data_IF_399564736474
#
_entry.id   IF_399564736474
#
_cell.length_a   1.000
_cell.length_b   1.000
_cell.length_c   1.000
_cell.angle_alpha   90.00
_cell.angle_beta   90.00
_cell.angle_gamma   90.00
#
_symmetry.space_group_name_H-M   'P 1'
#
loop_
_entity.id
_entity.type
_entity.pdbx_description
1 polymer ?
#
# COMPACT_ATOMS: atom_id res chain seq x y z
N UNK A 1 30.84 -63.94 37.83
CA UNK A 1 32.01 -63.39 38.62
C UNK A 1 32.05 -62.24 37.27
N UNK A 2 31.76 -61.18 36.22
CA UNK A 2 32.36 -59.94 36.21
C UNK A 2 30.37 -59.34 36.48
N UNK A 3 30.73 -58.05 36.86
CA UNK A 3 29.70 -56.53 37.06
C UNK A 3 29.59 -56.07 35.92
N UNK A 4 28.36 -55.59 35.62
CA UNK A 4 27.86 -54.33 34.76
C UNK A 4 27.11 -53.53 35.90
N UNK A 5 27.14 -52.02 36.08
CA UNK A 5 26.54 -51.57 37.15
C UNK A 5 25.28 -50.33 36.46
N UNK A 6 24.28 -50.40 37.16
CA UNK A 6 23.39 -49.38 37.26
C UNK A 6 23.21 -48.41 36.30
N UNK A 7 22.06 -48.08 35.42
CA UNK A 7 21.46 -46.97 34.34
C UNK A 7 21.45 -45.82 35.74
N UNK A 8 21.65 -44.82 35.10
CA UNK A 8 21.48 -43.26 35.57
C UNK A 8 21.33 -42.18 34.47
N UNK A 9 20.05 -42.01 34.07
CA UNK A 9 19.51 -41.65 32.59
C UNK A 9 19.31 -39.93 33.66
N UNK A 10 20.62 -39.04 32.85
CA UNK A 10 21.01 -38.14 32.51
C UNK A 10 19.23 -37.16 32.37
N UNK A 11 18.53 -36.77 33.28
CA UNK A 11 17.14 -35.71 32.58
C UNK A 11 18.23 -34.63 31.80
N UNK A 12 17.73 -34.22 30.56
CA UNK A 12 18.27 -33.35 30.27
C UNK A 12 17.10 -31.90 30.07
N UNK A 13 17.13 -31.27 31.70
CA UNK A 13 16.23 -30.28 31.57
C UNK A 13 16.07 -29.09 30.48
N UNK A 14 15.13 -29.37 29.88
CA UNK A 14 14.71 -28.72 28.76
C UNK A 14 14.44 -27.05 29.36
N UNK A 15 14.45 -26.32 29.96
CA UNK A 15 14.06 -24.75 30.06
C UNK A 15 13.46 -24.40 29.04
N UNK A 16 12.44 -24.78 28.56
CA UNK A 16 11.70 -23.84 27.83
C UNK A 16 11.38 -22.21 28.19
N UNK A 17 11.81 -21.38 27.86
CA UNK A 17 11.99 -19.97 28.23
C UNK A 17 10.41 -19.84 27.39
N UNK A 18 9.14 -19.58 28.15
CA UNK A 18 8.02 -18.94 27.50
C UNK A 18 8.58 -17.67 28.01
N UNK A 19 9.00 -17.14 26.68
CA UNK A 19 9.32 -15.71 26.65
C UNK A 19 7.86 -15.54 26.11
N UNK A 20 7.61 -14.56 27.03
CA UNK A 20 6.47 -13.75 27.10
C UNK A 20 7.28 -12.39 25.96
N UNK A 21 7.10 -12.63 24.21
CA UNK A 21 6.49 -11.30 23.96
C UNK A 21 6.06 -10.41 24.04
N UNK A 22 5.96 -9.48 24.69
CA UNK A 22 5.35 -8.05 24.65
C UNK A 22 5.04 -7.80 23.29
N UNK A 23 3.39 -7.11 23.02
CA UNK A 23 3.16 -6.34 21.51
C UNK A 23 4.22 -5.79 21.28
N UNK A 24 4.65 -5.15 19.99
CA UNK A 24 5.49 -4.39 19.43
C UNK A 24 4.35 -3.45 19.52
N UNK A 25 4.66 -2.16 20.38
CA UNK A 25 4.21 -1.11 21.14
C UNK A 25 4.20 0.15 19.94
N UNK A 26 4.08 -0.23 19.01
CA UNK A 26 4.00 0.63 17.34
C UNK A 26 3.25 1.36 16.41
N UNK A 27 1.68 1.15 17.19
CA UNK A 27 1.04 1.39 16.31
C UNK A 27 1.04 2.74 15.99
N UNK A 28 0.21 2.79 14.63
CA UNK A 28 0.89 4.12 13.69
C UNK A 28 -0.13 5.30 14.38
N UNK A 29 0.30 6.71 15.04
CA UNK A 29 -0.39 7.47 15.57
C UNK A 29 -1.72 8.05 15.08
N UNK A 30 -2.92 7.81 16.03
CA UNK A 30 -4.29 8.27 15.12
C UNK A 30 -4.25 9.48 15.14
N UNK A 31 -4.16 10.21 14.06
CA UNK A 31 -4.22 11.46 13.40
C UNK A 31 -5.52 12.50 13.62
N UNK A 32 -5.80 12.84 14.46
CA UNK A 32 -7.02 13.53 15.67
C UNK A 32 -7.86 13.81 14.44
N UNK A 33 -9.41 13.24 14.77
CA UNK A 33 -10.48 13.38 14.18
C UNK A 33 -10.33 14.73 13.19
N UNK A 34 -10.74 14.15 11.76
CA UNK A 34 -10.73 15.28 10.36
C UNK A 34 -12.44 16.18 10.39
N UNK A 35 -12.23 16.85 10.50
CA UNK A 35 -13.92 17.66 10.30
C UNK A 35 -14.64 17.04 9.10
N UNK A 36 -15.98 16.75 9.37
CA UNK A 36 -16.83 16.36 8.35
C UNK A 36 -16.29 14.74 7.93
N UNK A 37 -15.54 14.14 8.42
CA UNK A 37 -15.24 12.50 8.35
C UNK A 37 -15.48 11.19 9.31
N UNK A 38 -15.94 10.44 9.19
CA UNK A 38 -16.77 9.45 10.20
C UNK A 38 -15.19 8.34 10.00
N UNK A 39 -14.90 7.89 11.12
CA UNK A 39 -14.75 6.53 10.83
C UNK A 39 -15.23 5.33 11.07
N UNK A 40 -15.16 4.38 9.38
CA UNK A 40 -16.50 4.14 9.16
C UNK A 40 -15.57 2.86 9.63
N UNK A 41 -14.67 2.17 9.44
CA UNK A 41 -13.46 1.40 9.69
C UNK A 41 -11.81 1.97 10.55
N UNK A 42 -11.84 0.93 11.72
CA UNK A 42 -10.21 1.23 12.16
C UNK A 42 -9.27 2.03 11.25
N UNK A 43 -8.91 2.64 11.60
CA UNK A 43 -7.58 3.86 10.30
C UNK A 43 -8.26 3.99 9.25
N UNK A 44 -8.97 3.62 8.82
CA UNK A 44 -10.26 4.37 7.48
C UNK A 44 -11.56 5.38 7.79
N UNK A 45 -11.36 6.91 7.19
CA UNK A 45 -12.18 7.78 7.32
C UNK A 45 -12.94 7.88 6.55
N UNK A 46 -14.20 8.35 6.49
CA UNK A 46 -15.24 8.05 5.12
C UNK A 46 -15.98 10.11 5.31
N UNK A 47 -15.70 11.00 3.80
CA UNK A 47 -16.62 11.85 3.89
C UNK A 47 -17.52 11.63 2.83
N UNK A 48 -18.65 11.26 2.83
CA UNK A 48 -19.41 10.87 1.89
C UNK A 48 -19.99 11.94 1.30
N UNK A 49 -20.36 12.86 1.58
CA UNK A 49 -20.86 14.01 0.90
C UNK A 49 -19.12 14.67 0.20
N UNK A 50 -18.06 14.98 0.59
CA UNK A 50 -17.18 15.43 -0.04
C UNK A 50 -16.58 14.13 -0.59
N UNK A 51 -16.92 12.85 -1.22
CA UNK A 51 -16.99 11.72 -1.77
C UNK A 51 -15.29 11.24 -1.51
N UNK A 52 -14.85 11.56 -0.28
CA UNK A 52 -13.27 11.04 0.17
C UNK A 52 -13.15 10.06 1.27
N UNK A 53 -11.93 9.05 0.96
CA UNK A 53 -11.74 8.59 1.82
C UNK A 53 -10.35 8.70 2.35
N UNK A 54 -10.21 8.45 3.28
CA UNK A 54 -8.97 8.69 4.07
C UNK A 54 -8.43 7.66 4.79
N UNK A 55 -6.96 7.16 4.83
CA UNK A 55 -6.13 5.96 5.62
C UNK A 55 -4.93 6.66 6.38
N UNK A 56 -5.27 6.27 7.27
CA UNK A 56 -4.14 6.69 8.17
C UNK A 56 -2.57 5.47 8.35
N UNK A 57 -1.69 6.50 8.23
CA UNK A 57 -0.46 5.48 7.92
C UNK A 57 0.80 6.44 8.01
N UNK A 58 2.22 5.78 7.85
CA UNK A 58 2.97 6.48 8.09
C UNK A 58 4.48 6.03 7.58
N UNK A 59 5.14 6.69 7.37
CA UNK A 59 6.71 6.20 6.07
C UNK A 59 7.77 5.05 6.88
N UNK A 60 7.31 4.47 6.42
CA UNK A 60 8.08 3.04 7.28
C UNK A 60 9.12 2.87 6.37
N UNK A 61 10.35 3.65 6.00
CA UNK A 61 11.53 3.16 5.27
C UNK A 61 12.62 4.32 5.58
N UNK A 62 13.48 3.82 5.78
CA UNK A 62 14.81 5.24 5.84
C UNK A 62 15.08 5.63 4.48
N UNK A 63 15.19 6.87 3.93
CA UNK A 63 16.01 6.83 2.85
C UNK A 63 17.23 7.86 2.69
N UNK A 64 17.17 8.36 3.69
CA UNK A 64 18.21 9.38 4.22
C UNK A 64 18.96 9.18 4.65
N UNK A 65 20.73 8.96 4.35
CA UNK A 65 21.58 8.88 5.26
C UNK A 65 23.16 7.91 4.49
N UNK A 66 24.32 8.19 5.11
CA UNK A 66 25.40 7.27 4.02
C UNK A 66 25.52 6.33 4.35
N UNK A 67 25.05 5.63 4.74
CA UNK A 67 24.99 4.00 4.55
C UNK A 67 23.62 3.14 4.91
N UNK A 68 22.35 4.21 3.95
CA UNK A 68 21.20 3.56 4.01
C UNK A 68 21.15 2.91 1.99
N UNK A 69 20.85 1.94 2.19
CA UNK A 69 20.57 0.88 0.78
C UNK A 69 18.94 2.23 0.12
N UNK A 70 19.51 2.20 -1.30
CA UNK A 70 18.41 2.44 -2.38
C UNK A 70 17.25 1.46 -1.70
N UNK A 71 16.28 2.31 -1.77
CA UNK A 71 14.98 1.84 -1.18
C UNK A 71 14.26 1.88 -2.80
N UNK A 72 13.78 0.52 -3.65
CA UNK A 72 13.48 -0.30 -4.76
C UNK A 72 11.56 -0.29 -4.08
N UNK A 73 10.82 0.28 -4.77
CA UNK A 73 9.38 0.65 -4.93
C UNK A 73 8.47 -0.34 -5.79
N UNK A 74 8.19 -1.08 -4.77
CA UNK A 74 6.86 -2.28 -5.69
C UNK A 74 5.63 -1.39 -5.19
N UNK A 75 4.92 -0.77 -3.89
CA UNK A 75 3.83 -0.14 -3.53
C UNK A 75 4.19 1.32 -3.49
N UNK A 76 2.60 2.33 -3.34
CA UNK A 76 2.94 3.67 -2.66
C UNK A 76 2.25 2.93 -1.38
N UNK A 77 1.14 1.96 -0.95
CA UNK A 77 1.27 1.38 0.52
C UNK A 77 0.77 0.08 0.56
N UNK A 78 1.32 -0.03 1.52
CA UNK A 78 1.17 -1.42 2.30
C UNK A 78 0.34 -1.81 3.14
N UNK A 79 0.01 -2.31 3.75
CA UNK A 79 -0.76 -3.23 4.98
C UNK A 79 0.42 -3.37 5.98
N UNK A 80 0.72 -3.50 7.25
CA UNK A 80 1.36 -3.36 8.36
C UNK A 80 1.79 -4.99 8.33
N UNK A 81 3.26 -5.63 8.15
CA UNK A 81 3.81 -6.67 8.36
C UNK A 81 3.89 -7.63 6.65
N UNK A 82 4.11 -6.61 6.29
CA UNK A 82 4.23 -7.03 4.52
C UNK A 82 5.15 -6.63 3.76
N UNK A 83 4.85 -5.26 3.22
CA UNK A 83 5.99 -4.29 2.04
C UNK A 83 6.61 -3.49 2.42
N UNK A 84 6.51 -3.26 3.95
CA UNK A 84 6.94 -2.00 4.40
C UNK A 84 8.91 -1.29 3.91
N UNK A 85 9.35 -2.42 3.17
CA UNK A 85 11.02 -2.32 3.07
C UNK A 85 10.85 -1.72 1.38
N UNK A 86 9.72 -1.86 1.16
CA UNK A 86 9.36 -1.33 -0.79
C UNK A 86 8.01 -0.49 -0.66
N UNK A 87 7.93 0.01 0.23
CA UNK A 87 6.68 0.79 0.22
C UNK A 87 6.90 1.92 0.66
N UNK A 88 6.26 3.24 0.42
CA UNK A 88 6.19 4.49 0.70
C UNK A 88 5.55 5.20 1.82
N UNK A 89 4.36 4.38 2.06
CA UNK A 89 3.47 4.64 3.68
C UNK A 89 3.14 2.76 4.07
N UNK A 90 3.01 2.74 5.09
CA UNK A 90 2.59 1.45 5.78
C UNK A 90 1.50 1.98 6.85
N UNK A 91 0.23 1.37 6.53
CA UNK A 91 -1.08 1.41 7.40
C UNK A 91 -1.28 0.28 8.23
N UNK A 92 -1.92 0.32 9.13
CA UNK A 92 -2.34 -0.53 10.17
C UNK A 92 -4.37 -0.98 9.27
N UNK A 93 -4.49 -0.24 9.12
CA UNK A 93 -6.39 0.13 8.02
C UNK A 93 -6.09 -1.36 7.49
N UNK A 94 -7.08 -2.59 7.51
CA UNK A 94 -7.15 -3.88 6.46
C UNK A 94 -7.59 -2.92 4.83
N UNK A 95 -6.88 -3.25 4.15
CA UNK A 95 -7.55 -3.08 2.29
C UNK A 95 -8.77 -3.33 2.28
N UNK A 96 -9.26 -4.83 2.97
CA UNK A 96 -10.71 -4.95 2.67
C UNK A 96 -11.76 -3.56 3.39
N UNK A 97 -11.00 -2.73 4.21
CA UNK A 97 -11.60 -2.25 4.98
C UNK A 97 -11.66 -0.97 4.15
N UNK A 98 -10.69 -0.81 3.22
CA UNK A 98 -10.23 0.37 2.13
C UNK A 98 -10.92 0.12 0.75
N UNK A 99 -11.04 -1.06 0.58
CA UNK A 99 -12.24 -1.90 -0.64
C UNK A 99 -13.68 -0.95 0.13
N UNK A 100 -14.04 -1.54 1.13
CA UNK A 100 -15.41 -1.19 1.70
C UNK A 100 -15.62 0.17 1.71
N UNK A 101 -15.29 0.92 2.35
CA UNK A 101 -14.96 2.11 2.39
C UNK A 101 -15.11 2.88 1.32
N UNK A 102 -14.66 2.60 -0.19
CA UNK A 102 -14.71 3.04 -1.83
C UNK A 102 -16.07 2.34 -2.06
N UNK A 103 -16.78 1.33 -1.78
CA UNK A 103 -17.66 1.15 -2.01
C UNK A 103 -18.52 1.57 -1.38
N UNK A 104 -19.10 2.05 -0.07
CA UNK A 104 -19.58 2.79 0.64
C UNK A 104 -19.80 4.62 -0.09
N UNK A 105 -18.72 5.04 -0.88
CA UNK A 105 -18.62 6.11 -2.05
C UNK A 105 -19.77 5.82 -3.11
N UNK A 106 -20.37 4.63 -3.52
CA UNK A 106 -20.58 3.99 -4.71
C UNK A 106 -19.74 4.15 -5.40
N UNK A 107 -18.47 3.98 -5.30
CA UNK A 107 -17.32 3.54 -6.51
C UNK A 107 -17.59 2.01 -7.06
N UNK A 108 -17.28 1.77 -8.42
CA UNK A 108 -17.01 0.57 -8.55
C UNK A 108 -15.64 0.12 -8.69
N UNK A 109 -15.31 -1.19 -8.05
CA UNK A 109 -14.25 -1.78 -8.53
C UNK A 109 -13.93 -2.23 -9.99
N UNK A 110 -13.02 -2.80 -10.58
CA UNK A 110 -12.71 -3.38 -12.20
C UNK A 110 -11.90 -4.82 -11.64
N UNK A 111 -11.11 -4.80 -11.63
CA UNK A 111 -9.75 -5.59 -11.87
C UNK A 111 -8.35 -5.58 -11.69
N UNK A 112 -7.35 -6.09 -11.08
CA UNK A 112 -6.29 -5.81 -10.84
C UNK A 112 -6.08 -5.81 -12.40
N UNK A 113 -4.52 -5.42 -12.40
CA UNK A 113 -3.87 -5.87 -14.01
C UNK A 113 -2.86 -7.34 -13.78
N UNK A 114 -2.09 -7.69 -14.61
CA UNK A 114 -1.79 -8.86 -14.97
C UNK A 114 -0.57 -9.18 -15.59
N UNK A 115 0.57 -9.87 -15.78
CA UNK A 115 1.72 -10.27 -16.51
C UNK A 115 1.25 -12.05 -16.65
N UNK A 116 1.18 -12.26 -18.06
CA UNK A 116 0.95 -13.75 -18.32
C UNK A 116 1.72 -14.05 -19.21
N UNK A 117 2.26 -15.48 -19.06
CA UNK A 117 2.85 -15.61 -20.15
C UNK A 117 2.33 -16.22 -21.73
N UNK A 118 2.39 -16.61 -22.74
CA UNK A 118 1.75 -15.82 -23.82
C UNK A 118 1.95 -17.39 -24.29
N UNK A 119 2.39 -18.55 -23.78
CA UNK A 119 2.77 -19.81 -24.46
C UNK A 119 3.54 -19.91 -25.56
N UNK A 120 4.70 -18.53 -25.86
CA UNK A 120 5.91 -18.36 -26.89
C UNK A 120 6.82 -17.96 -26.60
N UNK A 121 7.01 -18.04 -24.91
CA UNK A 121 8.32 -17.99 -24.36
C UNK A 121 8.41 -16.07 -24.00
N UNK A 122 7.08 -15.91 -24.31
CA UNK A 122 7.38 -14.13 -24.30
C UNK A 122 5.84 -13.87 -22.99
N UNK A 123 5.93 -12.34 -22.79
CA UNK A 123 4.62 -12.38 -22.30
C UNK A 123 3.20 -10.99 -21.87
N UNK A 124 2.31 -11.08 -22.16
CA UNK A 124 1.07 -10.28 -22.51
C UNK A 124 0.89 -9.29 -21.04
N UNK A 125 0.81 -8.19 -20.99
CA UNK A 125 0.47 -7.06 -19.67
C UNK A 125 -1.13 -6.64 -20.12
N UNK A 126 -2.10 -7.42 -18.92
CA UNK A 126 -3.24 -7.11 -19.22
C UNK A 126 -3.32 -5.59 -17.90
N UNK A 127 -4.34 -4.44 -18.52
CA UNK A 127 -4.08 -3.28 -18.07
C UNK A 127 -4.91 -3.91 -16.48
N UNK A 128 -4.78 -2.92 -15.51
CA UNK A 128 -5.90 -2.83 -14.18
C UNK A 128 -7.16 -1.83 -15.17
N UNK A 129 -8.47 -2.27 -14.37
CA UNK A 129 -9.60 -1.63 -14.96
C UNK A 129 -9.73 -1.02 -13.59
N UNK A 130 -10.98 -0.02 -13.26
CA UNK A 130 -11.97 0.20 -12.67
C UNK A 130 -12.06 2.03 -12.72
N UNK A 131 -12.82 2.29 -11.85
CA UNK A 131 -13.02 3.96 -11.45
C UNK A 131 -11.79 4.31 -11.32
N UNK A 132 -11.49 5.32 -11.76
CA UNK A 132 -9.85 6.19 -11.75
C UNK A 132 -9.71 7.39 -10.77
N UNK A 133 -8.43 6.57 -9.60
CA UNK A 133 -8.86 7.68 -8.10
C UNK A 133 -7.80 8.85 -8.29
N UNK A 134 -7.95 9.38 -7.44
CA UNK A 134 -6.86 10.26 -6.83
C UNK A 134 -6.47 10.31 -6.01
N UNK A 135 -4.76 10.03 -5.24
CA UNK A 135 -4.36 9.83 -4.02
C UNK A 135 -3.28 11.05 -3.82
N UNK A 136 -3.58 11.41 -2.63
CA UNK A 136 -2.44 12.65 -2.06
C UNK A 136 -2.50 11.55 -0.86
N UNK A 137 -1.05 12.48 -0.35
CA UNK A 137 -0.65 12.36 0.99
C UNK A 137 -0.95 13.56 1.64
N UNK A 138 -1.64 13.50 2.73
CA UNK A 138 -1.73 14.63 3.79
C UNK A 138 -0.67 14.30 4.97
N UNK A 139 0.19 15.38 5.13
CA UNK A 139 1.27 15.34 6.10
C UNK A 139 1.43 16.92 6.69
N UNK A 140 2.01 17.11 7.62
CA UNK A 140 3.07 18.29 8.20
C UNK A 140 4.43 18.52 7.75
N UNK A 141 4.59 19.44 7.02
CA UNK A 141 6.10 19.89 6.66
C UNK A 141 6.35 20.82 7.85
N UNK A 142 7.26 21.01 8.25
CA UNK A 142 7.47 22.04 8.68
C UNK A 142 6.56 23.45 9.67
N UNK A 143 5.78 22.06 10.28
CA UNK A 143 4.61 22.78 11.38
C UNK A 143 3.83 23.32 10.20
N UNK A 144 3.53 23.21 9.27
CA UNK A 144 2.08 23.18 8.54
C UNK A 144 1.85 22.12 7.58
N UNK A 145 0.44 22.28 7.36
CA UNK A 145 -0.28 20.78 6.70
C UNK A 145 0.05 20.81 5.34
N UNK A 146 0.54 19.98 4.34
CA UNK A 146 0.60 20.22 3.25
C UNK A 146 -0.25 18.53 2.70
N UNK A 147 -0.42 19.13 1.16
CA UNK A 147 -1.37 17.81 0.36
C UNK A 147 0.26 17.27 -0.44
N UNK A 148 0.61 16.33 -0.56
CA UNK A 148 1.78 15.95 -1.89
C UNK A 148 1.17 14.31 -2.84
N UNK A 149 1.83 15.14 -4.13
CA UNK A 149 1.32 13.70 -4.71
C UNK A 149 2.28 12.98 -4.45
N UNK A 150 2.08 11.32 -4.30
CA UNK A 150 2.98 10.14 -3.99
C UNK A 150 4.10 9.96 -5.17
N UNK A 151 3.21 10.80 -6.57
CA UNK A 151 4.22 10.74 -7.80
C UNK A 151 5.77 10.96 -7.48
N UNK A 152 5.50 12.58 -6.06
CA UNK A 152 6.61 13.45 -6.55
C UNK A 152 7.89 12.72 -5.40
N UNK A 153 7.40 11.76 -4.70
CA UNK A 153 7.64 10.87 -4.05
C UNK A 153 8.80 9.23 -4.39
N UNK A 154 8.63 9.60 -5.48
CA UNK A 154 9.10 8.19 -6.57
C UNK A 154 10.15 9.23 -7.93
N UNK A 155 10.96 8.55 -7.97
CA UNK A 155 12.12 8.36 -9.00
C UNK A 155 12.40 7.21 -9.95
N UNK A 156 12.90 7.37 -11.09
CA UNK A 156 13.45 6.69 -12.09
C UNK A 156 14.43 6.53 -11.54
N UNK A 157 15.33 5.36 -10.34
CA UNK A 157 16.59 5.46 -10.60
C UNK A 157 17.51 5.65 -11.86
N UNK A 158 17.41 5.63 -12.92
CA UNK A 158 18.14 5.65 -14.03
C UNK A 158 18.25 6.92 -14.79
N UNK A 159 16.81 7.31 -14.40
CA UNK A 159 16.48 9.15 -15.37
C UNK A 159 16.33 10.05 -14.67
N UNK A 160 15.92 9.72 -13.31
CA UNK A 160 15.59 10.80 -12.05
C UNK A 160 14.11 11.21 -12.52
N UNK A 161 13.07 10.66 -13.75
CA UNK A 161 11.99 11.11 -13.48
C UNK A 161 10.86 10.43 -12.89
N UNK A 162 9.76 11.21 -12.37
CA UNK A 162 8.76 10.77 -11.85
C UNK A 162 7.75 9.74 -12.66
N UNK A 163 7.43 9.25 -12.16
CA UNK A 163 6.24 8.15 -12.46
C UNK A 163 4.96 9.14 -13.22
N UNK A 164 4.43 9.03 -14.44
CA UNK A 164 3.32 9.75 -15.16
C UNK A 164 1.56 9.45 -14.95
N UNK A 165 1.72 7.93 -14.46
CA UNK A 165 0.42 7.21 -14.77
C UNK A 165 -0.66 7.63 -13.46
N UNK A 166 -1.72 7.46 -13.62
CA UNK A 166 -2.64 7.13 -12.57
C UNK A 166 -3.16 5.61 -11.71
N UNK A 167 -3.84 5.96 -10.61
CA UNK A 167 -4.45 4.84 -9.91
C UNK A 167 -5.93 4.79 -10.45
N UNK A 168 -5.95 3.17 -10.61
CA UNK A 168 -7.94 2.89 -10.23
C UNK A 168 -8.39 2.13 -9.68
N UNK A 169 -8.93 1.94 -9.28
CA UNK A 169 -9.83 1.38 -7.94
C UNK A 169 -10.10 -0.05 -8.40
N UNK A 170 -9.42 -1.07 -8.76
CA UNK A 170 -9.45 -2.49 -9.52
C UNK A 170 -10.20 -3.41 -8.44
N UNK A 171 -9.86 -2.90 -7.09
CA UNK A 171 -10.30 -4.06 -6.46
C UNK A 171 -9.81 -5.33 -6.05
N UNK A 172 -9.45 -6.03 -5.21
CA UNK A 172 -8.42 -7.38 -4.76
C UNK A 172 -9.34 -8.16 -4.52
N UNK A 173 -8.96 -9.35 -5.35
CA UNK A 173 -9.73 -11.04 -5.10
C UNK A 173 -9.82 -10.98 -3.59
N UNK A 174 -10.44 -12.66 -3.71
CA UNK A 174 -10.03 -13.50 -2.02
C UNK A 174 -9.73 -14.39 -2.64
N UNK A 175 -9.22 -15.17 -1.61
CA UNK A 175 -8.42 -16.31 -1.25
C UNK A 175 -9.66 -17.08 -0.66
N UNK A 176 -10.39 -18.15 -1.58
CA UNK A 176 -11.44 -18.37 -1.58
C UNK A 176 -11.14 -20.01 -0.64
N UNK A 177 -9.54 -20.55 -1.04
CA UNK A 177 -9.50 -21.29 -0.06
C UNK A 177 -8.79 -21.96 1.39
N UNK A 178 -8.83 -20.30 1.55
CA UNK A 178 -8.86 -20.26 3.36
C UNK A 178 -9.87 -20.05 3.54
N UNK A 179 -9.88 -20.65 4.92
CA UNK A 179 -11.37 -20.34 5.98
C UNK A 179 -11.11 -20.03 7.06
N UNK A 180 -11.41 -18.70 7.15
CA UNK A 180 -12.94 -17.79 6.34
C UNK A 180 -11.73 -17.53 5.38
N UNK A 181 -12.48 -17.27 3.87
CA UNK A 181 -12.00 -16.85 2.95
C UNK A 181 -10.94 -15.24 3.42
N UNK A 182 -10.00 -15.12 3.03
CA UNK A 182 -8.98 -13.77 2.98
C UNK A 182 -8.66 -12.93 2.13
N UNK A 183 -9.28 -11.93 1.98
CA UNK A 183 -9.01 -10.60 0.65
C UNK A 183 -7.35 -10.86 0.74
N UNK A 184 -7.43 -10.72 -0.39
CA UNK A 184 -5.74 -10.80 -1.30
C UNK A 184 -4.66 -9.91 -0.98
N UNK A 185 -5.62 -8.56 -1.02
CA UNK A 185 -4.55 -7.33 -0.85
C UNK A 185 -4.35 -7.09 0.78
N UNK A 186 -4.82 -7.89 1.65
CA UNK A 186 -4.75 -8.12 3.42
C UNK A 186 -3.31 -8.76 3.39
N UNK A 187 -3.15 -9.92 2.91
CA UNK A 187 -2.21 -11.27 2.66
C UNK A 187 -1.10 -10.52 2.37
N UNK A 188 -1.04 -9.95 1.20
CA UNK A 188 0.26 -9.75 -0.05
C UNK A 188 0.53 -7.90 0.64
N UNK A 189 0.15 -7.38 1.09
CA UNK A 189 0.36 -6.36 1.08
C UNK A 189 0.25 -4.99 0.52
N UNK A 190 -0.96 -5.46 -0.77
CA UNK A 190 -0.85 -4.46 -1.93
C UNK A 190 -1.86 -3.56 -1.79
N UNK A 191 -1.98 -2.70 -1.32
CA UNK A 191 -3.38 -1.45 -0.88
C UNK A 191 -3.04 -0.48 -1.93
N UNK A 192 -2.16 0.02 -1.99
CA UNK A 192 -1.73 1.03 -3.31
C UNK A 192 -0.67 0.27 -4.18
N UNK A 193 -0.97 -0.11 -5.39
CA UNK A 193 0.18 -0.88 -6.36
C UNK A 193 1.00 0.45 -6.70
N UNK A 194 3.07 0.19 -6.99
CA UNK A 194 2.98 0.97 -8.10
C UNK A 194 3.83 -0.20 -9.16
N UNK A 195 3.65 -1.65 -9.01
CA UNK A 195 4.06 -2.74 -9.83
C UNK A 195 2.92 -3.55 -9.69
N UNK A 196 2.89 -4.19 -10.80
CA UNK A 196 1.88 -5.58 -10.98
C UNK A 196 1.59 -6.91 -10.64
N UNK A 197 1.07 -7.14 -9.17
CA UNK A 197 0.90 -8.36 -8.45
C UNK A 197 -0.41 -9.20 -8.92
N UNK A 198 -1.23 -8.41 -9.42
CA UNK A 198 -2.47 -8.53 -9.91
C UNK A 198 -3.62 -8.66 -8.41
N UNK A 199 -3.04 -8.37 -7.24
CA UNK A 199 -3.81 -8.39 -5.86
C UNK A 199 -3.98 -7.12 -5.24
N UNK A 200 -3.84 -6.12 -6.39
CA UNK A 200 -4.09 -4.54 -5.69
C UNK A 200 -5.43 -4.14 -5.46
N UNK A 201 -5.62 -3.26 -4.44
CA UNK A 201 -7.00 -3.08 -4.27
C UNK A 201 -7.06 -1.80 -5.35
N UNK A 202 -6.28 -0.90 -4.79
CA UNK A 202 -5.91 0.40 -6.08
C UNK A 202 -4.89 0.00 -7.03
N UNK A 203 -4.86 -0.09 -8.14
CA UNK A 203 -3.53 -0.25 -9.15
C UNK A 203 -3.18 1.22 -10.01
N UNK A 204 -1.58 0.78 -10.04
CA UNK A 204 -1.16 1.83 -10.73
C UNK A 204 -1.75 1.69 -12.51
N UNK A 205 -2.04 2.52 -13.42
CA UNK A 205 -2.04 1.66 -14.94
C UNK A 205 -1.06 1.58 -15.35
N UNK A 206 0.05 1.70 -15.60
CA UNK A 206 1.16 0.82 -15.89
C UNK A 206 1.50 -0.57 -15.47
N UNK A 207 1.91 -1.36 -16.52
CA UNK A 207 1.76 -2.93 -15.86
C UNK A 207 3.23 -2.81 -15.92
N UNK A 208 3.86 -2.90 -14.81
CA UNK A 208 5.40 -3.47 -14.20
C UNK A 208 5.71 -4.37 -13.74
N UNK A 209 5.97 -6.02 -13.42
CA UNK A 209 6.03 -7.20 -13.30
C UNK A 209 7.12 -6.49 -11.66
N UNK A 210 6.90 -7.20 -10.86
CA UNK A 210 7.66 -7.14 -9.75
C UNK A 210 8.92 -8.42 -9.54
N UNK A 211 8.96 -9.26 -11.00
CA UNK A 211 9.36 -10.02 -11.12
C UNK A 211 10.77 -9.40 -11.82
N UNK A 212 11.49 -9.69 -11.10
CA UNK A 212 12.94 -9.09 -11.99
C UNK A 212 13.48 -9.83 -13.41
N UNK A 213 13.33 -11.01 -13.47
CA UNK A 213 13.24 -12.05 -14.45
C UNK A 213 12.41 -11.47 -15.83
N UNK A 214 11.50 -10.58 -15.51
CA UNK A 214 10.83 -9.98 -16.34
C UNK A 214 10.78 -8.50 -16.52
N UNK A 215 10.86 -7.65 -15.89
CA UNK A 215 10.74 -6.29 -15.67
C UNK A 215 11.80 -6.59 -14.30
N UNK A 216 13.47 -5.34 -14.97
CA UNK A 216 13.99 -4.69 -13.59
C UNK A 216 13.29 -3.77 -12.97
N UNK A 217 13.53 -3.53 -11.73
CA UNK A 217 13.01 -2.60 -10.43
C UNK A 217 13.79 -1.26 -10.82
N UNK A 218 13.02 -0.44 -11.02
CA UNK A 218 13.66 0.54 -11.81
C UNK A 218 13.29 2.27 -10.66
N UNK A 219 11.67 1.84 -9.93
CA UNK A 219 11.06 2.61 -8.93
C UNK A 219 12.14 2.59 -7.90
N UNK A 220 12.66 4.06 -7.25
CA UNK A 220 13.05 3.72 -6.02
C UNK A 220 12.18 5.47 -5.25
N UNK A 221 12.57 5.53 -4.01
CA UNK A 221 11.77 6.03 -2.98
C UNK A 221 12.78 7.36 -3.10
N UNK A 222 12.30 8.71 -3.97
CA UNK A 222 13.35 9.77 -3.41
C UNK A 222 13.60 10.18 -2.37
N UNK A 223 14.93 10.17 -2.03
CA UNK A 223 16.03 11.01 -0.58
C UNK A 223 15.98 12.07 -0.23
N UNK A 224 14.90 13.29 -1.71
CA UNK A 224 15.18 14.44 -1.15
C UNK A 224 13.38 14.96 -0.64
N UNK A 225 12.59 14.28 -0.99
CA UNK A 225 11.42 14.42 -1.06
C UNK A 225 10.35 13.58 -0.01
N UNK A 226 10.63 12.25 0.34
CA UNK A 226 9.99 11.22 1.18
C UNK A 226 11.03 11.74 2.53
N UNK A 227 9.79 12.40 3.38
CA UNK A 227 10.18 11.90 4.79
C UNK A 227 10.97 11.20 6.04
N UNK A 228 11.58 11.63 6.73
CA UNK A 228 12.17 10.64 7.64
C UNK A 228 11.06 9.77 8.35
N UNK A 229 11.75 8.25 8.57
CA UNK A 229 11.06 7.09 8.69
C UNK A 229 10.14 7.91 10.15
N UNK A 230 9.23 6.97 10.07
CA UNK A 230 7.60 7.13 11.35
C UNK A 230 6.98 8.31 11.26
N UNK A 231 7.59 9.41 10.12
CA UNK A 231 6.68 10.72 9.87
C UNK A 231 5.12 9.91 9.50
N UNK A 232 3.90 10.68 10.28
CA UNK A 232 2.95 10.18 10.29
C UNK A 232 2.17 10.66 8.99
N UNK A 233 1.45 9.92 7.89
CA UNK A 233 1.11 10.09 6.09
C UNK A 233 -0.36 9.82 6.57
N UNK A 234 -1.61 10.75 6.33
CA UNK A 234 -2.42 10.17 5.63
C UNK A 234 -2.77 9.97 4.60
N UNK A 235 -3.26 8.83 3.61
CA UNK A 235 -3.40 8.60 2.39
C UNK A 235 -5.09 9.14 2.17
N UNK A 236 -5.38 10.31 1.14
CA UNK A 236 -6.61 10.93 0.75
C UNK A 236 -6.68 10.01 -0.73
N UNK A 237 -7.62 9.77 -0.99
CA UNK A 237 -8.64 8.91 -1.42
C UNK A 237 -9.52 9.66 -2.26
N UNK A 238 -9.88 10.05 -3.78
CA UNK A 238 -11.05 11.11 -4.20
C UNK A 238 -10.92 10.68 -5.50
N UNK A 239 -11.85 10.63 -6.19
CA UNK A 239 -12.08 10.92 -7.92
C UNK A 239 -11.65 12.02 -8.40
N UNK A 240 -11.09 11.78 -9.61
CA UNK A 240 -10.47 12.97 -10.37
C UNK A 240 -12.43 14.26 -10.68
N UNK A 241 -11.55 15.44 -9.95
CA UNK A 241 -12.64 16.22 -10.50
C UNK A 241 -12.99 16.63 -11.59
N UNK A 242 -14.25 16.08 -12.56
CA UNK A 242 -14.03 16.00 -13.60
C UNK A 242 -14.18 18.08 -14.08
N UNK A 243 -13.75 18.23 -15.01
CA UNK A 243 -13.44 19.88 -15.62
C UNK A 243 -15.10 19.93 -16.05
N UNK A 244 -15.64 20.87 -15.16
CA UNK A 244 -17.35 21.32 -15.50
C UNK A 244 -16.96 21.88 -16.72
N UNK A 245 -16.83 21.66 -18.03
CA UNK A 245 -16.85 22.31 -19.54
C UNK A 245 -17.83 23.44 -19.01
N UNK A 246 -17.44 24.88 -19.39
CA UNK A 246 -18.26 25.76 -19.36
C UNK A 246 -19.58 25.57 -20.19
N UNK A 247 -20.64 25.74 -20.00
CA UNK A 247 -21.93 25.95 -20.89
C UNK A 247 -21.59 26.87 -21.91
N UNK A 248 -21.57 26.59 -22.73
CA UNK A 248 -21.56 27.57 -23.90
C UNK A 248 -22.67 28.36 -24.02
N UNK A 249 -23.08 29.92 -23.34
CA UNK A 249 -23.96 30.53 -23.42
C UNK A 249 -24.42 30.09 -25.07
N UNK A 250 -25.92 29.49 -25.18
CA UNK A 250 -26.58 29.78 -26.32
C UNK A 250 -27.15 31.25 -26.56
N UNK A 251 -25.95 32.18 -27.10
CA UNK A 251 -26.66 33.49 -27.53
C UNK A 251 -27.21 33.45 -28.63
N UNK A 252 -28.77 33.62 -28.27
CA UNK A 252 -29.85 34.14 -29.21
C UNK A 252 -29.47 34.75 -30.28
N UNK A 253 -29.93 34.33 -31.31
CA UNK A 253 -29.46 36.35 -32.32
C UNK A 253 -31.20 35.48 -33.58
#
# INVERSE_FOLDING_TARGET
MKFSPAFVPVACLFLVSLGCQAPVKDAAPRVGKEKGFVEVFPHVWLDAPGRAVIVDGRVPVTVRGRHNPVVYLETVACTGGTKEHESLVVTEAAAAQVQGALLLLGLMPGKPGAVVEDGRGGYQRLQPRGEELQIRFLLTRAGREVSEDPRDWIINKKTGEHPAGSWVFAGSGFDETARPARYLADVEGTLIGLTTFGTETIAYNEVVSPESTIDQPTWIADPDTVPEQGTPVRILITTPTTPTTPTRELTNR
#
